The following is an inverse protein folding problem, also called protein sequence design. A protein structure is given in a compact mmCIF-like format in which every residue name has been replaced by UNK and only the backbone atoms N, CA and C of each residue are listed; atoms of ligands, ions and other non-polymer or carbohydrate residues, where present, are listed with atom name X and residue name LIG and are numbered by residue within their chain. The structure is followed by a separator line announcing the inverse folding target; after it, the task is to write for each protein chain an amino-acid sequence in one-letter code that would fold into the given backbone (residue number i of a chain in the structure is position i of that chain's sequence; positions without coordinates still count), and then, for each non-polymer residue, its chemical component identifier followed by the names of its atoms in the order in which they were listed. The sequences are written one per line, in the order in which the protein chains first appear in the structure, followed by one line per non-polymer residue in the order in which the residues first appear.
data_IF_439479048147
#
_entry.id   IF_439479048147
#
_cell.length_a   1.000
_cell.length_b   1.000
_cell.length_c   1.000
_cell.angle_alpha   90.00
_cell.angle_beta   90.00
_cell.angle_gamma   90.00
#
_symmetry.space_group_name_H-M   'P 1'
#
loop_
_entity.id
_entity.type
_entity.pdbx_description
1 polymer ?
#
# COMPACT_ATOMS: atom_id res chain seq x y z
N UNK A 1 -16.92 -14.14 -2.00
CA UNK A 1 -18.48 -13.75 -2.22
C UNK A 1 -18.77 -13.35 -0.69
N UNK A 2 -18.96 -11.64 -0.40
CA UNK A 2 -19.16 -10.87 0.84
C UNK A 2 -20.34 -10.89 0.74
N UNK A 3 -21.16 -11.38 1.66
CA UNK A 3 -22.98 -10.84 1.61
C UNK A 3 -23.07 -9.39 1.81
N UNK A 4 -23.72 -8.71 1.13
CA UNK A 4 -23.79 -7.45 1.10
C UNK A 4 -24.76 -7.21 2.35
N UNK A 5 -24.56 -6.21 3.41
CA UNK A 5 -25.46 -6.25 4.66
C UNK A 5 -26.45 -5.48 3.79
N UNK A 6 -27.49 -6.50 4.56
CA UNK A 6 -28.54 -6.03 4.04
C UNK A 6 -28.99 -4.92 5.48
N UNK A 7 -28.48 -3.55 4.75
CA UNK A 7 -29.58 -2.24 5.76
C UNK A 7 -30.61 -3.05 6.12
N UNK A 8 -31.13 -3.52 7.29
CA UNK A 8 -32.84 -4.20 7.39
C UNK A 8 -33.15 -2.32 8.02
N UNK A 9 -33.48 -1.93 6.87
CA UNK A 9 -34.20 -0.02 7.36
C UNK A 9 -35.57 -0.90 8.03
N UNK A 10 -35.37 -0.19 9.30
CA UNK A 10 -36.33 -0.35 10.16
C UNK A 10 -37.55 0.85 10.21
N UNK A 11 -37.68 0.76 8.66
CA UNK A 11 -39.04 1.48 8.54
C UNK A 11 -40.43 0.49 8.96
N UNK A 12 -40.20 0.62 10.13
CA UNK A 12 -41.98 0.03 10.29
C UNK A 12 -43.09 1.00 10.20
N UNK A 13 -43.39 1.03 8.84
CA UNK A 13 -44.76 1.30 8.90
C UNK A 13 -45.60 2.45 9.29
N UNK A 14 -45.65 3.80 8.96
CA UNK A 14 -46.76 4.59 9.06
C UNK A 14 -46.53 5.59 7.86
N UNK A 15 -48.01 5.38 7.06
CA UNK A 15 -47.95 6.24 5.79
C UNK A 15 -47.32 6.34 4.35
N UNK A 16 -47.77 5.77 3.37
CA UNK A 16 -47.09 5.45 2.07
C UNK A 16 -46.51 7.08 1.32
N UNK A 17 -45.69 7.26 1.83
CA UNK A 17 -45.03 8.31 0.71
C UNK A 17 -43.94 8.03 0.16
N UNK A 18 -43.80 8.14 -1.21
CA UNK A 18 -43.11 8.26 -1.79
C UNK A 18 -41.69 8.51 -1.46
N UNK A 19 -40.53 7.14 -1.05
CA UNK A 19 -38.92 7.62 -0.86
C UNK A 19 -38.17 7.86 -2.28
N UNK A 20 -38.48 9.17 -2.75
CA UNK A 20 -37.68 9.78 -3.92
C UNK A 20 -36.22 9.59 -3.65
N UNK A 21 -35.41 9.92 -2.37
CA UNK A 21 -34.02 9.22 -1.92
C UNK A 21 -33.72 8.05 -2.25
N UNK A 22 -34.54 7.04 -2.46
CA UNK A 22 -34.37 5.95 -2.89
C UNK A 22 -33.16 6.10 -4.60
N UNK A 23 -34.10 7.11 -5.25
CA UNK A 23 -33.48 6.92 -6.86
C UNK A 23 -32.10 7.74 -7.14
N UNK A 24 -31.62 8.78 -5.63
CA UNK A 24 -30.40 9.09 -5.27
C UNK A 24 -29.62 8.67 -4.96
N UNK A 25 -29.72 7.32 -4.12
CA UNK A 25 -28.86 6.52 -4.07
C UNK A 25 -28.80 5.16 -4.51
N UNK A 26 -29.69 4.77 -5.82
CA UNK A 26 -29.26 4.14 -6.65
C UNK A 26 -28.22 5.20 -7.91
N UNK A 27 -28.56 6.05 -8.01
CA UNK A 27 -28.02 6.91 -8.99
C UNK A 27 -26.36 7.14 -8.84
N UNK A 28 -26.22 7.18 -7.57
CA UNK A 28 -25.30 7.57 -6.34
C UNK A 28 -24.34 5.95 -6.69
N UNK A 29 -24.95 4.77 -6.23
CA UNK A 29 -24.45 3.38 -6.06
C UNK A 29 -24.18 3.01 -7.57
N UNK A 30 -24.80 3.90 -8.63
CA UNK A 30 -24.03 2.86 -10.20
C UNK A 30 -22.88 4.21 -10.49
N UNK A 31 -22.62 5.41 -9.83
CA UNK A 31 -21.08 6.22 -10.07
C UNK A 31 -20.34 5.98 -9.33
N UNK A 32 -20.63 4.84 -8.49
CA UNK A 32 -19.38 3.97 -7.05
C UNK A 32 -19.18 2.94 -8.48
N UNK A 33 -19.92 2.46 -8.57
CA UNK A 33 -19.54 0.90 -9.58
C UNK A 33 -18.79 1.40 -10.89
N UNK A 34 -19.12 2.67 -11.51
CA UNK A 34 -18.35 2.84 -12.86
C UNK A 34 -17.31 3.08 -12.33
N UNK A 35 -16.76 4.11 -11.29
CA UNK A 35 -15.48 4.36 -10.44
C UNK A 35 -14.74 3.30 -10.55
N UNK A 36 -15.50 2.33 -9.69
CA UNK A 36 -14.52 0.96 -9.68
C UNK A 36 -13.91 -0.06 -10.91
N UNK A 37 -15.16 0.32 -11.57
CA UNK A 37 -14.89 -0.47 -12.98
C UNK A 37 -13.61 0.63 -13.91
N UNK A 38 -13.53 1.40 -13.70
CA UNK A 38 -12.74 2.95 -14.45
C UNK A 38 -11.21 2.19 -14.19
N UNK A 39 -10.88 2.40 -12.59
CA UNK A 39 -9.84 1.77 -12.02
C UNK A 39 -9.75 0.44 -11.99
N UNK A 40 -10.61 -0.11 -11.99
CA UNK A 40 -10.17 -1.92 -12.34
C UNK A 40 -9.45 -2.05 -13.65
N UNK A 41 -9.95 -1.76 -14.61
CA UNK A 41 -9.55 -1.32 -16.62
C UNK A 41 -7.91 -0.54 -16.14
N UNK A 42 -7.66 0.42 -15.41
CA UNK A 42 -6.51 1.17 -15.24
C UNK A 42 -5.28 0.16 -15.02
N UNK A 43 -5.73 -0.81 -13.69
CA UNK A 43 -4.71 -1.72 -13.03
C UNK A 43 -4.72 -2.92 -14.32
N UNK A 44 -5.71 -3.08 -14.77
CA UNK A 44 -6.00 -5.07 -15.56
C UNK A 44 -4.49 -4.51 -16.95
N UNK A 45 -4.04 -3.76 -17.48
CA UNK A 45 -3.12 -4.01 -18.12
C UNK A 45 -1.52 -3.82 -17.61
N UNK A 46 -1.19 -3.32 -15.98
CA UNK A 46 -0.19 -3.57 -15.35
C UNK A 46 -0.57 -4.69 -14.57
N UNK A 47 -1.22 -5.29 -14.12
CA UNK A 47 -1.29 -6.75 -13.84
C UNK A 47 -1.07 -7.83 -14.71
N UNK A 48 -1.05 -7.37 -16.25
CA UNK A 48 -1.38 -8.37 -17.38
C UNK A 48 0.05 -8.16 -17.86
N UNK A 49 0.82 -7.27 -17.37
CA UNK A 49 2.61 -7.16 -17.98
C UNK A 49 3.08 -8.20 -16.49
N UNK A 50 2.64 -7.99 -15.25
CA UNK A 50 3.50 -8.38 -14.52
C UNK A 50 3.00 -10.20 -14.65
N UNK A 51 1.94 -10.59 -14.93
CA UNK A 51 2.25 -11.92 -15.20
C UNK A 51 3.18 -12.44 -15.97
N UNK A 52 3.15 -11.44 -16.99
CA UNK A 52 3.94 -12.53 -18.30
C UNK A 52 5.19 -11.96 -17.62
N UNK A 53 5.39 -11.26 -17.05
CA UNK A 53 7.01 -10.88 -16.65
C UNK A 53 7.48 -12.27 -15.93
N UNK A 54 6.17 -12.36 -14.69
CA UNK A 54 5.95 -13.32 -14.01
C UNK A 54 6.91 -14.67 -14.90
N UNK A 55 6.02 -15.24 -15.60
CA UNK A 55 5.73 -16.68 -16.55
C UNK A 55 7.21 -16.23 -16.90
N UNK A 56 7.84 -15.54 -17.72
CA UNK A 56 9.31 -15.29 -17.93
C UNK A 56 10.26 -15.81 -16.52
N UNK A 57 10.09 -15.01 -16.01
CA UNK A 57 10.87 -15.23 -14.97
C UNK A 57 10.96 -16.82 -14.23
N UNK A 58 9.74 -17.25 -14.24
CA UNK A 58 9.52 -18.78 -14.25
C UNK A 58 10.05 -19.32 -14.54
N UNK A 59 10.58 -19.34 -15.82
CA UNK A 59 10.80 -20.37 -17.20
C UNK A 59 12.44 -19.58 -17.14
N UNK A 60 12.71 -18.54 -16.76
CA UNK A 60 14.68 -18.74 -17.45
C UNK A 60 15.24 -18.55 -15.97
N UNK A 61 14.67 -18.13 -14.71
CA UNK A 61 15.21 -18.23 -13.57
C UNK A 61 16.04 -19.70 -13.58
N UNK A 62 15.92 -20.67 -13.49
CA UNK A 62 16.31 -22.11 -13.42
C UNK A 62 17.19 -22.09 -14.72
N UNK A 63 17.30 -21.95 -15.75
CA UNK A 63 17.98 -21.41 -16.50
C UNK A 63 19.69 -20.87 -16.29
N UNK A 64 19.55 -19.28 -15.98
CA UNK A 64 19.83 -18.81 -15.62
C UNK A 64 20.69 -19.06 -14.23
N UNK A 65 20.29 -20.10 -13.47
CA UNK A 65 20.91 -20.58 -11.67
C UNK A 65 21.88 -21.64 -12.98
N UNK A 66 21.80 -22.31 -13.63
CA UNK A 66 22.49 -23.57 -14.26
C UNK A 66 23.75 -22.92 -14.59
N UNK A 67 23.44 -21.57 -15.53
CA UNK A 67 24.53 -20.59 -16.13
C UNK A 67 25.51 -20.17 -14.90
N UNK A 68 25.05 -19.67 -14.13
CA UNK A 68 25.30 -19.15 -12.66
C UNK A 68 26.18 -20.09 -12.23
N UNK A 69 25.53 -21.26 -11.93
CA UNK A 69 26.32 -22.74 -11.54
C UNK A 69 27.37 -22.75 -11.84
N UNK A 70 27.80 -23.07 -13.21
CA UNK A 70 28.82 -23.31 -13.79
C UNK A 70 30.19 -22.48 -13.30
N UNK A 71 29.60 -20.96 -13.51
CA UNK A 71 30.67 -19.76 -13.38
C UNK A 71 31.01 -19.89 -11.83
N UNK A 72 30.51 -20.23 -10.54
CA UNK A 72 30.01 -20.18 -9.29
C UNK A 72 31.23 -21.35 -8.63
N UNK A 73 31.10 -22.81 -9.75
CA UNK A 73 31.96 -23.52 -9.36
C UNK A 73 33.32 -23.34 -9.57
N UNK A 74 33.25 -22.63 -10.72
CA UNK A 74 34.81 -22.34 -11.58
C UNK A 74 35.77 -21.39 -10.70
N UNK A 75 34.89 -20.32 -10.25
CA UNK A 75 35.27 -19.62 -9.12
C UNK A 75 35.85 -19.92 -7.70
N UNK A 76 34.51 -20.89 -7.21
CA UNK A 76 35.39 -21.51 -6.32
C UNK A 76 36.46 -22.71 -6.16
N UNK A 77 36.30 -23.03 -7.10
CA UNK A 77 37.84 -24.02 -7.52
C UNK A 77 38.84 -23.00 -7.42
N UNK A 78 38.96 -21.73 -8.21
CA UNK A 78 39.87 -20.99 -8.27
C UNK A 78 40.06 -20.35 -6.87
N UNK A 79 38.99 -19.67 -5.92
CA UNK A 79 39.48 -18.94 -5.19
C UNK A 79 39.98 -20.10 -3.86
N UNK A 80 39.96 -21.37 -4.07
CA UNK A 80 40.87 -22.55 -3.08
C UNK A 80 41.83 -22.59 -3.47
N UNK A 81 42.43 -22.48 -4.77
CA UNK A 81 43.52 -22.38 -4.99
C UNK A 81 44.46 -21.62 -4.43
N UNK A 82 43.84 -20.03 -4.77
CA UNK A 82 44.25 -18.35 -3.97
C UNK A 82 44.11 -18.49 -2.63
N UNK A 83 43.59 -19.62 -1.90
CA UNK A 83 43.23 -19.72 -0.42
C UNK A 83 45.14 -20.43 0.08
N UNK A 84 44.83 -21.25 -0.70
CA UNK A 84 46.12 -22.78 -0.68
C UNK A 84 47.51 -21.87 -0.62
N UNK A 85 47.22 -20.85 -1.88
CA UNK A 85 48.77 -20.37 -2.27
C UNK A 85 49.43 -19.26 -0.85
N UNK A 86 47.94 -18.46 -0.42
CA UNK A 86 48.22 -17.41 0.66
C UNK A 86 48.32 -17.95 1.86
N UNK A 87 47.77 -18.97 2.41
CA UNK A 87 47.00 -18.83 3.34
C UNK A 87 48.31 -19.38 4.47
N UNK A 88 49.67 -20.07 4.20
CA UNK A 88 51.09 -19.50 4.99
C UNK A 88 51.10 -18.22 5.08
N UNK A 89 50.95 -17.22 4.30
CA UNK A 89 51.61 -15.89 4.33
C UNK A 89 51.08 -14.78 4.99
N UNK A 90 50.21 -15.36 5.83
CA UNK A 90 49.73 -14.32 6.18
C UNK A 90 49.41 -14.95 7.85
N UNK A 91 49.59 -13.98 9.04
CA UNK A 91 49.52 -14.03 10.22
C UNK A 91 48.33 -14.87 11.04
N UNK A 92 47.72 -15.71 11.58
CA UNK A 92 46.20 -15.57 12.27
C UNK A 92 45.42 -14.79 13.00
N UNK A 93 46.21 -13.42 13.51
CA UNK A 93 45.65 -12.26 13.85
C UNK A 93 45.14 -11.66 12.28
N UNK A 94 45.84 -11.24 11.59
CA UNK A 94 45.23 -10.92 10.52
C UNK A 94 44.29 -11.71 9.62
N UNK A 95 44.23 -12.75 9.52
CA UNK A 95 42.98 -13.43 9.24
C UNK A 95 42.13 -13.09 10.01
N UNK A 96 41.95 -13.51 11.20
CA UNK A 96 40.94 -12.88 11.91
C UNK A 96 39.93 -11.21 11.85
N UNK A 97 41.10 -10.67 11.58
CA UNK A 97 40.85 -9.04 11.94
C UNK A 97 39.98 -8.91 10.42
N UNK A 98 40.91 -9.65 9.21
CA UNK A 98 39.96 -9.33 7.90
C UNK A 98 38.48 -9.97 7.81
N UNK A 99 38.44 -11.23 8.63
CA UNK A 99 37.04 -11.73 8.52
C UNK A 99 36.17 -10.94 9.17
N UNK A 100 36.56 -10.61 9.96
CA UNK A 100 35.72 -9.68 10.89
C UNK A 100 35.42 -7.91 10.19
N UNK A 101 36.08 -7.55 9.44
CA UNK A 101 35.78 -6.39 8.32
C UNK A 101 35.09 -6.84 7.44
N UNK A 102 36.10 -8.09 6.53
CA UNK A 102 34.22 -8.07 5.64
C UNK A 102 32.99 -8.21 5.88
N UNK A 103 33.02 -9.20 7.29
CA UNK A 103 31.42 -9.08 7.61
C UNK A 103 30.62 -8.20 7.96
N UNK A 104 31.65 -7.40 8.87
CA UNK A 104 31.11 -5.53 8.59
C UNK A 104 30.49 -4.82 7.93
N UNK A 105 31.71 -4.89 7.04
CA UNK A 105 30.92 -4.50 5.63
C UNK A 105 30.36 -5.09 5.03
N UNK A 106 30.28 -5.90 4.81
CA UNK A 106 28.77 -6.55 3.98
C UNK A 106 27.62 -6.60 4.32
N UNK A 107 27.45 -6.58 5.92
CA UNK A 107 26.91 -6.34 7.05
C UNK A 107 25.88 -4.84 6.47
N UNK A 108 26.65 -3.55 6.30
CA UNK A 108 26.72 -2.26 6.19
C UNK A 108 26.53 -2.30 4.29
N UNK A 109 26.78 -3.24 3.59
CA UNK A 109 26.32 -3.00 2.30
C UNK A 109 24.68 -3.74 2.47
N UNK A 110 24.60 -4.69 2.69
CA UNK A 110 23.06 -5.46 2.82
C UNK A 110 21.92 -4.45 3.58
N UNK A 111 22.75 -3.33 4.51
CA UNK A 111 21.69 -2.69 5.02
C UNK A 111 21.20 -1.26 4.23
N UNK A 112 22.78 -0.92 3.24
CA UNK A 112 22.74 0.01 2.24
C UNK A 112 21.60 -0.60 0.89
N UNK A 113 21.78 -1.77 0.81
CA UNK A 113 21.09 -2.33 -0.44
C UNK A 113 19.43 -2.69 -0.40
N UNK A 114 18.68 -2.37 1.00
CA UNK A 114 17.41 -2.69 1.47
C UNK A 114 17.20 -4.41 1.84
N UNK A 115 18.39 -4.79 2.20
CA UNK A 115 18.61 -6.28 2.33
C UNK A 115 18.64 -7.60 1.04
N UNK A 116 19.18 -8.44 1.47
CA UNK A 116 18.62 -9.70 0.43
C UNK A 116 17.34 -10.47 0.55
N UNK A 117 17.21 -11.39 -0.28
CA UNK A 117 16.08 -11.86 -0.10
C UNK A 117 14.61 -11.57 -0.30
N UNK A 118 14.07 -12.12 -0.30
CA UNK A 118 12.39 -11.95 -0.05
C UNK A 118 12.36 -10.12 0.36
N UNK A 119 11.94 -9.22 -0.74
CA UNK A 119 11.51 -7.73 -0.10
C UNK A 119 10.13 -7.53 -0.05
N UNK A 120 8.81 -8.88 -0.41
CA UNK A 120 8.16 -8.65 0.30
C UNK A 120 8.28 -8.71 2.17
N UNK A 121 7.45 -7.31 2.76
CA UNK A 121 7.77 -7.52 4.02
C UNK A 121 6.96 -8.84 4.74
N UNK A 122 7.52 -8.88 5.60
CA UNK A 122 6.57 -10.23 6.68
C UNK A 122 5.10 -9.69 6.36
N UNK A 123 4.48 -8.03 6.47
CA UNK A 123 3.82 -7.44 6.79
C UNK A 123 2.35 -8.07 5.92
N UNK A 124 2.22 -8.83 6.19
CA UNK A 124 0.19 -9.63 5.62
C UNK A 124 0.03 -8.39 4.59
N UNK A 125 -0.43 -8.89 3.29
CA UNK A 125 -0.86 -8.06 2.60
C UNK A 125 -2.21 -8.31 2.18
N UNK A 126 -2.50 -7.90 3.13
CA UNK A 126 -3.74 -7.83 3.57
C UNK A 126 -4.36 -6.27 3.76
N UNK A 127 -5.04 -5.93 2.74
CA UNK A 127 -5.56 -4.43 2.05
C UNK A 127 -6.99 -4.84 2.70
N UNK A 128 -7.64 -3.80 3.49
CA UNK A 128 -9.06 -4.19 3.99
C UNK A 128 -9.78 -3.44 3.02
N UNK A 129 -10.78 -3.97 1.79
CA UNK A 129 -11.65 -2.83 1.11
C UNK A 129 -13.13 -2.81 2.15
N UNK A 130 -13.34 -3.41 3.03
CA UNK A 130 -14.48 -2.97 3.66
C UNK A 130 -14.21 -0.72 3.83
N UNK A 131 -15.39 -0.81 4.03
CA UNK A 131 -15.76 0.57 3.83
C UNK A 131 -17.28 0.58 5.15
N UNK A 132 -16.74 1.56 6.28
CA UNK A 132 -17.34 1.65 7.29
C UNK A 132 -18.53 2.70 7.34
N UNK A 133 -19.44 2.74 8.36
CA UNK A 133 -20.76 4.26 8.26
C UNK A 133 -19.65 5.14 8.46
N UNK A 134 -18.92 5.31 9.50
CA UNK A 134 -18.22 6.36 10.15
C UNK A 134 -16.98 7.02 8.75
N UNK A 135 -17.29 5.86 7.62
CA UNK A 135 -16.36 6.41 6.77
C UNK A 135 -16.51 7.98 5.65
N UNK A 136 -15.49 8.49 5.79
CA UNK A 136 -16.06 9.80 5.13
C UNK A 136 -14.83 10.32 3.74
N UNK A 137 -15.40 11.08 2.85
CA UNK A 137 -14.41 11.25 1.35
C UNK A 137 -13.05 10.92 1.59
N UNK A 138 -12.59 11.84 3.07
CA UNK A 138 -11.29 12.40 3.39
C UNK A 138 -10.62 10.81 3.77
N UNK A 139 -11.47 10.51 4.97
CA UNK A 139 -10.90 8.83 5.64
C UNK A 139 -10.55 7.91 4.71
N UNK A 140 -11.37 7.93 3.21
CA UNK A 140 -11.25 6.68 2.00
C UNK A 140 -9.87 7.37 1.89
N UNK A 141 -9.80 8.47 1.05
CA UNK A 141 -8.78 9.30 0.19
C UNK A 141 -7.99 8.67 0.39
N UNK A 142 -7.72 8.93 1.95
CA UNK A 142 -6.01 8.76 2.81
C UNK A 142 -5.85 7.53 2.82
N UNK A 143 -6.50 6.29 2.91
CA UNK A 143 -6.55 4.84 3.09
C UNK A 143 -6.01 4.46 1.67
N UNK A 144 -6.81 4.88 0.13
CA UNK A 144 -6.19 4.76 -1.02
C UNK A 144 -5.45 5.39 -0.91
N UNK A 145 -4.44 6.58 -0.63
CA UNK A 145 -3.07 7.09 -1.40
C UNK A 145 -2.33 5.87 -0.57
N UNK A 146 -2.31 5.64 0.79
CA UNK A 146 -1.57 4.21 1.94
C UNK A 146 -1.42 3.29 0.71
N UNK A 147 -2.70 2.49 0.36
CA UNK A 147 -2.88 1.69 -0.40
C UNK A 147 -1.78 1.97 -1.58
N UNK A 148 -2.39 2.27 -2.27
CA UNK A 148 -1.31 2.86 -3.64
C UNK A 148 0.08 3.10 -3.31
N UNK A 149 0.44 3.95 -2.29
CA UNK A 149 2.24 4.04 -2.27
C UNK A 149 3.10 2.47 -1.10
N UNK A 150 1.75 1.83 -0.93
CA UNK A 150 2.13 0.11 -0.41
C UNK A 150 1.91 -0.88 -2.12
N UNK A 151 1.76 -0.36 -2.42
CA UNK A 151 1.35 -0.96 -3.72
C UNK A 151 2.69 -0.69 -4.81
N UNK A 152 2.62 0.50 -5.04
CA UNK A 152 4.15 0.68 -5.74
C UNK A 152 5.70 0.63 -5.06
N UNK A 153 5.42 0.15 -3.93
CA UNK A 153 6.86 -0.39 -3.55
C UNK A 153 6.85 -1.88 -3.74
N UNK A 154 5.60 -2.44 -3.60
CA UNK A 154 6.02 -4.08 -3.94
C UNK A 154 5.60 -4.46 -5.29
N UNK A 155 5.28 -3.28 -6.04
CA UNK A 155 5.77 -3.50 -7.64
C UNK A 155 6.98 -2.99 -8.36
N UNK A 156 7.77 -2.30 -7.41
CA UNK A 156 9.23 -1.91 -7.48
C UNK A 156 9.76 -3.01 -7.32
N UNK A 157 9.26 -3.81 -6.08
CA UNK A 157 9.86 -5.15 -5.37
C UNK A 157 10.03 -6.50 -6.52
N UNK A 158 8.61 -6.49 -7.41
CA UNK A 158 8.49 -7.22 -8.01
C UNK A 158 8.85 -7.25 -9.43
N UNK A 159 9.38 -5.90 -9.90
CA UNK A 159 10.16 -5.99 -11.10
C UNK A 159 11.79 -5.84 -10.90
N UNK A 160 12.54 -5.82 -9.50
CA UNK A 160 14.05 -6.07 -9.19
C UNK A 160 13.75 -7.35 -9.36
N UNK A 161 13.22 -8.12 -8.41
CA UNK A 161 13.05 -10.05 -8.42
C UNK A 161 12.73 -10.18 -10.01
N UNK A 162 12.11 -10.20 -10.64
CA UNK A 162 11.64 -10.56 -12.15
C UNK A 162 13.15 -9.81 -13.19
N UNK A 163 13.81 -9.17 -13.00
CA UNK A 163 15.31 -8.97 -13.76
C UNK A 163 16.52 -9.82 -12.85
N UNK A 164 15.96 -10.39 -11.56
CA UNK A 164 17.36 -11.24 -10.78
C UNK A 164 17.65 -12.40 -12.49
N UNK A 165 17.08 -12.83 -13.13
CA UNK A 165 16.98 -14.21 -13.91
C UNK A 165 18.28 -12.99 -14.90
N UNK A 166 18.13 -12.25 -15.28
CA UNK A 166 19.26 -11.62 -16.39
C UNK A 166 20.39 -11.22 -15.59
N UNK A 167 20.30 -10.69 -14.19
CA UNK A 167 21.48 -10.23 -13.25
C UNK A 167 22.22 -11.43 -12.61
N UNK A 168 21.43 -12.59 -12.97
CA UNK A 168 22.37 -13.55 -11.82
C UNK A 168 23.79 -13.89 -12.55
N UNK A 169 23.35 -14.56 -13.83
CA UNK A 169 24.06 -14.86 -14.97
C UNK A 169 25.79 -13.72 -15.09
N UNK A 170 25.77 -12.67 -15.13
CA UNK A 170 25.87 -11.73 -15.45
C UNK A 170 26.89 -11.74 -13.94
N UNK A 171 26.21 -11.50 -12.58
CA UNK A 171 26.85 -11.08 -11.48
C UNK A 171 28.23 -12.57 -11.21
N UNK A 172 27.44 -13.90 -11.42
CA UNK A 172 28.62 -15.06 -11.71
C UNK A 172 29.66 -15.25 -12.82
N UNK A 173 29.63 -14.53 -13.76
CA UNK A 173 30.86 -14.40 -14.64
C UNK A 173 31.87 -13.29 -14.18
N UNK A 174 30.99 -12.17 -13.69
CA UNK A 174 31.91 -11.37 -12.64
C UNK A 174 32.84 -12.12 -11.48
N UNK A 175 32.32 -12.71 -10.86
CA UNK A 175 32.87 -13.20 -9.33
C UNK A 175 34.16 -13.93 -10.14
N UNK A 176 33.63 -15.15 -11.24
CA UNK A 176 34.80 -16.21 -11.83
C UNK A 176 35.82 -15.10 -12.52
N UNK A 177 35.38 -14.25 -13.45
CA UNK A 177 36.62 -13.42 -14.03
C UNK A 177 37.40 -12.79 -12.81
N UNK A 178 37.10 -12.12 -11.82
CA UNK A 178 37.62 -11.44 -10.07
C UNK A 178 38.32 -12.77 -9.78
N UNK A 179 38.23 -13.82 -9.70
CA UNK A 179 38.49 -14.73 -9.26
C UNK A 179 39.82 -15.59 -9.65
N UNK A 180 39.64 -15.65 -11.56
CA UNK A 180 40.84 -15.81 -12.61
C UNK A 180 42.06 -14.81 -11.92
N UNK A 181 41.40 -13.17 -11.85
CA UNK A 181 42.28 -12.03 -12.20
C UNK A 181 43.06 -12.00 -10.58
N UNK A 182 42.44 -12.76 -9.66
CA UNK A 182 42.98 -12.79 -8.51
C UNK A 182 44.59 -13.96 -8.27
N UNK A 183 43.85 -14.69 -8.98
CA UNK A 183 44.94 -15.82 -8.77
C UNK A 183 46.30 -15.51 -9.88
N UNK A 184 45.87 -15.00 -11.17
CA UNK A 184 47.14 -14.28 -11.26
C UNK A 184 47.96 -13.52 -10.97
N UNK A 185 47.47 -12.22 -9.82
CA UNK A 185 47.74 -11.53 -9.11
C UNK A 185 48.63 -12.33 -8.20
N UNK A 186 48.08 -13.41 -7.20
CA UNK A 186 48.76 -14.25 -6.36
C UNK A 186 50.39 -14.57 -6.82
N UNK A 187 50.16 -15.26 -8.51
CA UNK A 187 51.23 -15.67 -9.08
C UNK A 187 52.48 -14.52 -9.71
N UNK A 188 52.01 -13.09 -9.61
CA UNK A 188 52.56 -12.08 -10.19
C UNK A 188 53.66 -11.75 -9.03
N UNK A 189 55.08 -11.42 -9.96
CA UNK A 189 56.29 -10.44 -8.66
C UNK A 189 55.88 -9.97 -7.74
N UNK A 190 54.99 -9.15 -7.72
CA UNK A 190 54.84 -8.39 -6.51
C UNK A 190 53.84 -9.37 -5.25
N UNK A 191 53.52 -10.38 -5.63
CA UNK A 191 52.73 -10.91 -4.51
C UNK A 191 52.94 -11.08 -3.04
N UNK A 192 54.35 -10.92 -2.61
CA UNK A 192 55.07 -10.90 -1.51
C UNK A 192 54.89 -9.57 -0.73
N UNK A 193 54.56 -8.31 -1.82
CA UNK A 193 54.42 -7.08 -1.19
C UNK A 193 52.85 -6.99 -0.81
N UNK A 194 51.83 -7.43 -0.96
CA UNK A 194 50.53 -7.42 -0.78
C UNK A 194 49.91 -8.33 -0.25
N UNK A 195 50.47 -9.12 0.49
CA UNK A 195 49.76 -9.84 1.13
C UNK A 195 48.31 -9.75 1.64
N UNK A 196 48.16 -8.69 2.31
CA UNK A 196 47.13 -8.45 2.74
C UNK A 196 46.12 -8.42 2.39
N UNK A 197 46.40 -6.90 1.33
CA UNK A 197 45.46 -6.93 0.54
C UNK A 197 44.70 -7.86 -0.74
N UNK A 198 46.02 -9.16 -0.86
CA UNK A 198 45.48 -10.09 -1.47
C UNK A 198 44.38 -11.08 -0.84
N UNK A 199 44.68 -11.38 0.07
CA UNK A 199 44.22 -11.94 1.26
C UNK A 199 42.25 -11.42 1.46
N UNK A 200 42.82 -9.89 1.73
CA UNK A 200 41.53 -9.32 1.62
C UNK A 200 40.21 -9.21 0.08
N UNK A 201 40.93 -9.59 -0.77
CA UNK A 201 40.49 -9.33 -1.81
C UNK A 201 39.65 -10.98 -2.31
N UNK A 202 40.61 -11.94 -1.90
CA UNK A 202 39.92 -13.70 -1.32
C UNK A 202 38.97 -13.57 -0.19
N UNK A 203 38.98 -13.13 0.66
CA UNK A 203 37.70 -12.84 1.44
C UNK A 203 36.56 -12.03 1.25
N UNK A 204 36.39 -10.81 -0.07
CA UNK A 204 35.45 -10.21 -0.69
C UNK A 204 34.68 -11.19 -1.50
N UNK A 205 35.50 -11.84 -2.92
CA UNK A 205 35.02 -12.60 -3.03
C UNK A 205 34.36 -13.83 -3.05
N UNK A 206 34.79 -14.44 -1.66
CA UNK A 206 34.49 -15.88 -1.64
C UNK A 206 33.25 -15.42 -0.48
N UNK A 207 32.56 -14.12 -0.18
CA UNK A 207 31.57 -13.55 0.44
C UNK A 207 30.49 -13.26 -0.75
N UNK A 208 30.96 -12.43 -1.68
CA UNK A 208 30.25 -12.22 -2.82
C UNK A 208 29.29 -13.93 -3.56
N UNK A 209 30.68 -14.85 -3.63
CA UNK A 209 30.15 -15.96 -4.02
C UNK A 209 29.17 -16.64 -2.92
N UNK A 210 29.03 -16.64 -1.59
CA UNK A 210 27.78 -16.87 -0.81
C UNK A 210 26.80 -16.34 -0.96
N UNK A 211 26.90 -15.28 -1.38
CA UNK A 211 26.05 -14.50 -1.54
C UNK A 211 25.13 -14.56 -3.18
N UNK A 212 26.12 -14.96 -4.02
CA UNK A 212 25.30 -15.12 -5.31
C UNK A 212 23.76 -15.35 -5.40
N UNK A 213 23.28 -15.72 -4.94
CA UNK A 213 21.66 -15.77 -5.20
C UNK A 213 20.93 -15.44 -4.14
N UNK A 214 21.78 -14.40 -3.26
CA UNK A 214 21.02 -13.20 -2.90
C UNK A 214 19.87 -13.59 -1.85
N UNK A 215 20.54 -14.80 -0.86
CA UNK A 215 19.54 -15.33 -0.25
C UNK A 215 18.21 -16.59 -0.35
N UNK A 216 18.31 -16.37 -1.76
CA UNK A 216 17.02 -17.59 -2.52
C UNK A 216 18.18 -19.21 -2.83
N UNK A 217 18.03 -19.54 -1.46
CA UNK A 217 18.49 -21.16 -1.79
C UNK A 217 18.24 -21.93 -2.78
N UNK A 218 16.99 -22.60 -2.99
CA UNK A 218 16.69 -22.88 -3.86
C UNK A 218 15.47 -21.78 -4.56
N UNK A 219 15.53 -22.54 -5.84
CA UNK A 219 14.39 -21.85 -6.75
C UNK A 219 13.19 -21.51 -6.71
N UNK A 220 12.43 -22.34 -5.53
CA UNK A 220 11.24 -21.94 -5.01
C UNK A 220 11.04 -21.12 -4.12
N UNK A 221 12.15 -20.71 -3.24
CA UNK A 221 12.39 -19.56 -2.49
C UNK A 221 11.95 -18.80 -2.95
N UNK A 222 12.64 -18.33 -4.10
CA UNK A 222 12.74 -16.86 -5.35
C UNK A 222 11.28 -16.98 -5.84
N UNK A 223 10.53 -18.25 -6.66
CA UNK A 223 9.16 -18.19 -7.31
C UNK A 223 8.18 -18.03 -6.17
N UNK A 224 8.46 -18.36 -4.89
CA UNK A 224 7.75 -18.11 -3.70
C UNK A 224 7.69 -16.70 -3.57
N UNK A 225 8.63 -16.01 -3.15
CA UNK A 225 8.45 -14.81 -2.50
C UNK A 225 7.98 -13.84 -4.09
N UNK A 226 8.39 -13.95 -5.47
CA UNK A 226 8.17 -13.54 -6.79
C UNK A 226 6.72 -13.53 -6.68
N UNK A 227 5.61 -14.45 -6.54
CA UNK A 227 4.57 -14.95 -6.47
C UNK A 227 4.01 -13.64 -5.01
N UNK A 228 4.48 -13.93 -4.03
CA UNK A 228 3.76 -13.30 -2.71
C UNK A 228 4.27 -12.00 -3.39
N UNK A 229 5.16 -11.10 -3.62
CA UNK A 229 5.01 -9.75 -4.17
C UNK A 229 3.73 -9.42 -5.35
N UNK A 230 3.35 -10.94 -6.53
CA UNK A 230 2.50 -10.35 -7.29
C UNK A 230 1.02 -10.47 -6.84
N UNK A 231 1.11 -11.40 -5.77
CA UNK A 231 -0.61 -11.61 -5.13
C UNK A 231 -0.55 -10.02 -4.29
N UNK A 232 0.63 -9.74 -4.03
CA UNK A 232 -0.16 -8.12 -2.69
C UNK A 232 -0.18 -7.13 -3.56
N UNK A 233 0.41 -7.07 -5.57
CA UNK A 233 -0.23 -5.88 -5.85
C UNK A 233 -1.46 -5.92 -6.26
N UNK A 234 -1.62 -7.20 -6.51
CA UNK A 234 -3.35 -7.63 -6.99
C UNK A 234 -4.01 -7.14 -5.91
N UNK A 235 -3.80 -8.41 -4.51
CA UNK A 235 -4.77 -7.69 -3.79
C UNK A 235 -5.10 -6.04 -3.69
N UNK A 236 -3.81 -5.38 -3.22
CA UNK A 236 -4.26 -4.16 -3.38
C UNK A 236 -4.73 -3.15 -4.08
N UNK A 237 -4.20 -3.48 -5.63
CA UNK A 237 -4.52 -2.96 -6.77
C UNK A 237 -6.77 -3.33 -6.58
N UNK A 238 -6.83 -4.44 -6.23
CA UNK A 238 -8.30 -4.54 -5.80
C UNK A 238 -8.73 -3.89 -4.83
N UNK A 239 -8.09 -3.57 -3.89
CA UNK A 239 -8.92 -3.08 -2.50
C UNK A 239 -9.16 -1.47 -2.83
N UNK A 240 -8.40 -0.61 -3.69
CA UNK A 240 -7.95 0.55 -3.96
C UNK A 240 -9.43 0.84 -5.33
N UNK A 241 -9.69 -0.03 -6.14
CA UNK A 241 -10.79 -0.07 -6.49
C UNK A 241 -12.05 -0.16 -6.49
N UNK A 242 -12.00 -0.72 -5.32
CA UNK A 242 -13.45 -0.98 -4.05
C UNK A 242 -13.20 0.59 -3.77
N UNK A 243 -12.51 0.70 -2.91
CA UNK A 243 -12.63 2.18 -1.77
C UNK A 243 -12.47 3.37 -3.14
N UNK A 244 -12.40 3.05 -3.75
CA UNK A 244 -12.41 4.40 -5.52
C UNK A 244 -14.02 4.65 -5.27
N UNK A 245 -14.20 3.59 -5.76
CA UNK A 245 -15.80 3.53 -5.94
C UNK A 245 -16.72 3.95 -4.76
N UNK A 246 -16.64 3.57 -3.27
CA UNK A 246 -17.07 3.71 -2.39
C UNK A 246 -17.40 5.48 -1.79
N UNK A 247 -15.74 5.81 -2.62
CA UNK A 247 -15.60 7.16 -2.37
C UNK A 247 -16.67 8.08 -3.49
N UNK A 248 -16.56 7.81 -4.74
CA UNK A 248 -17.52 8.19 -5.47
C UNK A 248 -18.93 8.26 -5.14
N UNK A 249 -19.21 7.61 -4.61
CA UNK A 249 -20.60 7.05 -3.93
C UNK A 249 -20.79 7.80 -2.83
N UNK A 250 -19.29 8.28 -1.64
CA UNK A 250 -19.95 9.20 -1.05
C UNK A 250 -20.00 10.48 -1.29
N UNK A 251 -18.82 10.87 -1.85
CA UNK A 251 -18.93 12.08 -2.72
C UNK A 251 -20.57 12.79 -3.82
N UNK A 252 -20.93 11.83 -4.12
CA UNK A 252 -21.96 11.77 -5.20
C UNK A 252 -23.15 12.32 -3.78
N UNK A 253 -23.37 11.76 -2.77
CA UNK A 253 -24.22 11.58 -1.60
C UNK A 253 -24.08 13.19 -1.33
N UNK A 254 -23.18 13.51 -0.93
CA UNK A 254 -23.00 15.10 -0.50
C UNK A 254 -23.19 16.01 -1.26
N UNK A 255 -23.11 15.72 -2.40
CA UNK A 255 -23.57 16.69 -3.76
C UNK A 255 -24.65 16.96 -3.39
N UNK A 256 -25.62 15.63 -3.60
CA UNK A 256 -26.90 15.60 -3.39
C UNK A 256 -27.69 16.44 -1.96
N UNK A 257 -26.67 16.53 -0.85
CA UNK A 257 -27.30 16.78 0.34
C UNK A 257 -26.89 18.11 0.00
N UNK A 258 -25.87 18.93 -0.18
CA UNK A 258 -25.65 19.97 -0.55
C UNK A 258 -26.50 21.13 -1.28
N UNK A 259 -26.72 20.41 -2.74
CA UNK A 259 -27.85 20.65 -3.81
C UNK A 259 -29.00 20.97 -2.41
N UNK A 260 -29.62 20.12 -2.37
CA UNK A 260 -30.38 20.02 -1.34
C UNK A 260 -30.96 20.62 -0.31
N UNK A 261 -29.78 21.55 0.78
CA UNK A 261 -30.01 22.36 1.29
C UNK A 261 -29.56 24.15 0.35
N UNK A 262 -29.11 24.26 -0.80
CA UNK A 262 -28.60 25.28 -1.23
C UNK A 262 -30.60 25.27 -1.81
N UNK A 263 -31.41 24.59 -2.24
CA UNK A 263 -32.97 24.45 -2.68
C UNK A 263 -33.78 25.20 -1.56
N UNK A 264 -33.21 24.68 -0.44
CA UNK A 264 -33.88 24.97 0.66
C UNK A 264 -33.72 26.08 1.07
N UNK A 265 -32.31 26.81 1.13
CA UNK A 265 -31.92 27.92 1.32
C UNK A 265 -32.35 29.14 0.08
N UNK A 266 -32.68 28.68 -0.62
CA UNK A 266 -33.34 29.99 -1.83
C UNK A 266 -34.93 29.83 -1.62
N UNK A 267 -35.25 28.67 -1.36
CA UNK A 267 -36.86 28.78 -0.93
C UNK A 267 -37.41 28.22 -0.37
N UNK A 268 -36.92 28.55 0.95
CA UNK A 268 -37.43 28.27 2.13
C UNK A 268 -38.92 28.55 2.80
N UNK A 269 -39.17 29.64 2.21
CA UNK A 269 -40.95 29.98 2.72
C UNK A 269 -41.60 28.89 1.91
N UNK A 270 -41.60 28.12 0.92
CA UNK A 270 -42.57 27.02 0.01
C UNK A 270 -41.94 25.97 1.20
N UNK A 271 -40.67 25.18 1.71
CA UNK A 271 -40.40 24.37 1.84
C UNK A 271 -41.13 24.31 3.44
N UNK A 272 -41.12 25.69 4.02
CA UNK A 272 -41.90 25.84 5.35
C UNK A 272 -43.63 25.91 5.20
N UNK A 273 -43.94 25.99 4.34
CA UNK A 273 -45.22 25.92 3.66
C UNK A 273 -45.50 24.44 3.56
N UNK A 274 -45.17 23.69 3.15
CA UNK A 274 -44.84 22.25 2.40
C UNK A 274 -44.91 21.47 3.86
N UNK A 275 -43.83 21.85 4.07
CA UNK A 275 -43.46 21.00 6.01
C UNK A 275 -45.03 20.95 6.96
N UNK A 276 -45.43 22.38 7.41
CA UNK A 276 -46.33 22.97 7.72
C UNK A 276 -47.90 22.16 7.27
N UNK A 277 -47.93 21.98 6.16
CA UNK A 277 -48.96 21.11 5.19
C UNK A 277 -49.24 19.32 5.53
N UNK A 278 -48.03 19.32 5.74
CA UNK A 278 -47.98 17.54 6.27
C UNK A 278 -47.70 17.63 7.38
N UNK A 279 -47.52 18.57 8.64
CA UNK A 279 -47.59 18.11 10.20
C UNK A 279 -48.66 19.00 10.22
N UNK A 280 -49.98 19.54 9.81
CA UNK A 280 -50.93 20.07 10.11
C UNK A 280 -51.92 19.22 9.31
N UNK A 281 -52.26 18.40 8.57
CA UNK A 281 -52.94 17.71 7.83
C UNK A 281 -53.53 16.31 8.27
N UNK A 282 -52.46 16.11 9.40
CA UNK A 282 -52.58 15.13 10.43
C UNK A 282 -52.92 14.86 11.32
N UNK A 283 -53.73 16.64 11.76
CA UNK A 283 -54.51 16.73 13.36
C UNK A 283 -56.00 16.16 12.96
N UNK A 284 -56.59 15.02 13.70
CA UNK A 284 -57.74 14.37 13.73
C UNK A 284 -58.81 16.05 14.19
N UNK A 285 -59.78 16.13 13.09
CA UNK A 285 -60.66 17.44 13.58
C UNK A 285 -61.04 17.54 14.83
N UNK A 286 -60.66 18.29 15.94
CA UNK A 286 -60.77 17.76 17.60
C UNK A 286 -62.22 17.64 17.28
N UNK A 287 -62.91 16.79 17.75
CA UNK A 287 -63.80 16.48 18.32
C UNK A 287 -64.22 16.70 19.06
N UNK A 288 -65.32 17.69 18.61
CA UNK A 288 -66.51 18.87 20.21
C UNK A 288 -66.97 17.46 21.10
N UNK A 289 -66.04 17.31 21.81
CA UNK A 289 -66.33 16.91 23.28
C UNK A 289 -66.44 18.12 24.34
N UNK A 290 -67.72 18.74 24.34
CA UNK A 290 -68.29 19.44 25.55
C UNK A 290 -68.07 19.01 26.70
N UNK A 291 -67.63 19.85 27.59
CA UNK A 291 -67.92 19.76 29.00
C UNK A 291 -66.74 19.17 29.79
N UNK A 292 -66.33 20.42 30.46
CA UNK A 292 -65.59 20.81 32.09
C UNK A 292 -64.20 21.31 31.78
N UNK A 293 -64.69 22.69 32.02
CA UNK A 293 -64.56 23.88 33.33
C UNK A 293 -63.23 24.04 34.28
N UNK A 294 -62.50 24.87 33.90
CA UNK A 294 -61.47 26.14 34.91
C UNK A 294 -60.46 24.94 35.48
N UNK A 295 -59.32 26.12 35.66
CA UNK A 295 -59.03 26.97 36.15
C UNK A 295 -57.79 27.78 35.48
N UNK A 296 -58.08 28.74 35.57
CA UNK A 296 -57.11 30.27 35.39
C UNK A 296 -56.07 30.24 36.31
N UNK A 297 -54.85 30.05 35.78
CA UNK A 297 -53.50 30.22 36.31
C UNK A 297 -52.39 31.08 35.51
N UNK A 298 -53.13 32.62 35.53
CA UNK A 298 -51.91 33.24 34.84
C UNK A 298 -50.28 32.92 35.39
N UNK A 299 -49.19 33.29 34.44
CA UNK A 299 -47.82 33.43 34.78
C UNK A 299 -47.32 34.18 33.70
N UNK A 300 -47.42 35.07 34.15
CA UNK A 300 -46.84 36.22 33.07
C UNK A 300 -45.13 35.80 32.63
N UNK A 301 -44.95 35.01 31.51
CA UNK A 301 -43.57 35.16 30.97
C UNK A 301 -42.85 35.87 29.83
N UNK A 302 -42.50 37.40 31.07
CA UNK A 302 -41.35 37.95 30.59
C UNK A 302 -40.36 37.46 29.54
N UNK A 303 -40.48 37.47 28.11
CA UNK A 303 -39.62 37.71 26.79
C UNK A 303 -38.22 38.47 27.21
N UNK A 304 -37.48 38.18 28.21
CA UNK A 304 -36.11 38.87 28.05
C UNK A 304 -35.40 39.00 26.85
N UNK A 305 -35.46 39.80 26.18
CA UNK A 305 -34.53 40.08 25.45
C UNK A 305 -33.45 39.75 25.51
N UNK A 306 -32.61 38.30 25.23
CA UNK A 306 -31.42 37.95 25.91
C UNK A 306 -30.64 38.34 24.57
N UNK A 307 -29.50 39.23 24.83
CA UNK A 307 -28.96 39.94 24.36
C UNK A 307 -27.64 38.62 24.10
N UNK A 308 -27.80 37.66 23.49
CA UNK A 308 -26.91 36.51 23.17
C UNK A 308 -25.34 37.17 22.44
N UNK A 309 -24.73 37.62 23.25
CA UNK A 309 -23.24 38.18 22.90
C UNK A 309 -22.46 37.26 21.81
N UNK A 310 -22.67 37.04 20.52
CA UNK A 310 -22.20 36.27 19.21
C UNK A 310 -20.11 35.67 19.76
N UNK A 311 -19.81 35.02 20.43
CA UNK A 311 -18.81 34.67 20.58
C UNK A 311 -18.01 34.54 19.80
N UNK A 312 -16.80 35.96 19.17
CA UNK A 312 -15.17 35.86 19.00
C UNK A 312 -15.40 35.22 17.46
N UNK A 313 -14.93 36.34 16.89
CA UNK A 313 -14.06 36.19 15.19
C UNK A 313 -12.90 36.52 16.03
N UNK A 314 -11.80 35.14 16.24
CA UNK A 314 -10.71 35.44 16.38
C UNK A 314 -9.76 35.54 15.04
N UNK A 315 -9.36 36.94 14.40
CA UNK A 315 -8.90 36.66 13.45
C UNK A 315 -7.26 36.16 13.60
N UNK A 316 -7.13 35.27 12.68
CA UNK A 316 -5.69 34.65 12.55
C UNK A 316 -4.84 36.04 11.73
N UNK A 317 -4.20 36.17 12.14
CA UNK A 317 -3.24 37.21 12.32
C UNK A 317 -1.89 36.33 11.91
N UNK A 318 -1.81 36.20 10.07
CA UNK A 318 -0.48 35.89 9.74
C UNK A 318 0.77 36.53 9.86
N UNK A 319 1.12 35.37 10.41
CA UNK A 319 2.93 36.22 10.61
C UNK A 319 3.79 35.50 9.20
N UNK A 320 4.23 37.10 8.66
CA UNK A 320 5.08 36.51 7.78
C UNK A 320 6.58 36.89 8.36
N UNK A 321 7.15 36.05 8.31
CA UNK A 321 8.93 35.99 8.97
C UNK A 321 9.58 35.97 7.73
N UNK A 322 10.52 36.11 7.50
CA UNK A 322 11.49 36.34 6.11
C UNK A 322 12.34 35.25 6.55
#
# INVERSE_FOLDING_TARGET
MSRTPQTQSDHAGTGGACDLGAIDDLACSATGIKRQAEKTEQQLARLTEFKDRFNSARADYTKARETAGADAEAAARTLKQVYEQLRCRIGAEDKHCLKRAVRQVFAEIRDCAGGWGCCADECDCEFDPSVGDEDTVASLAARIAQYEAQVEREAACFTRLAGEKDALPQRAARINADATQLLADVAGPDAGKNVIRLWAQLLVLRRRLEELYRGFGPVSAYLDCLCKVLLCVLKGSSAIAVLEGAKAKLECMDALRKKACEEKQTDSAAEVMEVYERLCRECPPKGTGDGGSAEEDDEDEEWEEGTGGWPGSKALTVDSGD
#
